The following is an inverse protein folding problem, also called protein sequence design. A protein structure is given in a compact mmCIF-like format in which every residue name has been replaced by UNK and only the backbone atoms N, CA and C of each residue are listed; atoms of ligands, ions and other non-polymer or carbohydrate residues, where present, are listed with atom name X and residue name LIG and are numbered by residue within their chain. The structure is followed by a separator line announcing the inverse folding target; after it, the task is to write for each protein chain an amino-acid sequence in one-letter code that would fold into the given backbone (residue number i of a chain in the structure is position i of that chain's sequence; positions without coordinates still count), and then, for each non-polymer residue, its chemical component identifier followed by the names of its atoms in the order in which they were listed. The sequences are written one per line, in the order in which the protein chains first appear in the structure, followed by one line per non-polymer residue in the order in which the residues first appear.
data_IF_708915616187
#
_entry.id   IF_708915616187
#
_cell.length_a   1.000
_cell.length_b   1.000
_cell.length_c   1.000
_cell.angle_alpha   90.00
_cell.angle_beta   90.00
_cell.angle_gamma   90.00
#
_symmetry.space_group_name_H-M   'P 1'
#
loop_
_entity.id
_entity.type
_entity.pdbx_description
1 polymer ?
#
# COMPACT_ATOMS: atom_id res chain seq x y z
N UNK A 1 68.04 39.21 38.82
CA UNK A 1 66.46 38.02 39.20
C UNK A 1 67.66 36.82 38.91
N UNK A 2 67.92 36.12 39.40
CA UNK A 2 67.71 34.88 40.64
C UNK A 2 66.58 34.11 39.86
N UNK A 3 66.92 32.52 40.02
CA UNK A 3 67.31 32.02 40.28
C UNK A 3 67.23 30.49 40.32
N UNK A 4 68.28 29.73 40.40
CA UNK A 4 68.80 27.85 40.19
C UNK A 4 67.50 27.08 40.83
N UNK A 5 67.41 25.63 39.80
CA UNK A 5 67.16 24.25 40.46
C UNK A 5 66.20 23.99 41.02
N UNK A 6 66.27 22.42 40.81
CA UNK A 6 65.28 21.65 40.25
C UNK A 6 64.34 20.72 41.13
N UNK A 7 63.71 20.14 40.51
CA UNK A 7 62.70 18.61 41.19
C UNK A 7 62.07 17.50 40.50
N UNK A 8 62.61 16.17 40.15
CA UNK A 8 61.71 14.87 40.40
C UNK A 8 60.59 14.99 39.07
N UNK A 9 60.78 13.73 38.77
CA UNK A 9 60.34 12.17 38.83
C UNK A 9 58.36 11.68 39.58
N UNK A 10 57.70 11.60 39.37
CA UNK A 10 56.71 11.21 39.95
C UNK A 10 56.31 10.29 38.76
N UNK A 11 56.43 9.21 38.85
CA UNK A 11 55.39 7.35 38.45
C UNK A 11 54.23 7.88 38.14
N UNK A 12 53.64 7.46 37.08
CA UNK A 12 52.13 7.09 36.24
C UNK A 12 52.02 5.82 35.61
N UNK A 13 53.02 4.45 36.37
CA UNK A 13 52.25 3.61 36.29
C UNK A 13 51.67 3.04 36.44
N UNK A 14 50.64 3.19 35.95
CA UNK A 14 49.03 3.08 36.60
C UNK A 14 48.36 2.28 35.02
N UNK A 15 48.76 1.30 34.97
CA UNK A 15 47.55 0.28 34.14
C UNK A 15 46.31 0.64 33.27
N UNK A 16 47.11 0.94 32.30
CA UNK A 16 46.60 0.72 30.69
C UNK A 16 46.49 -1.03 30.96
N UNK A 17 45.36 -1.82 31.38
CA UNK A 17 44.91 -2.61 31.14
C UNK A 17 44.70 -2.90 29.93
N UNK A 18 45.19 -3.09 28.78
CA UNK A 18 44.77 -3.74 27.27
C UNK A 18 44.15 -4.99 27.97
N UNK A 19 42.63 -4.57 27.43
CA UNK A 19 41.86 -6.14 27.58
C UNK A 19 42.48 -6.87 26.12
N UNK A 20 43.44 -6.95 26.56
CA UNK A 20 43.57 -7.96 24.54
C UNK A 20 42.79 -8.43 24.15
N UNK A 21 41.64 -8.14 23.45
CA UNK A 21 40.89 -8.97 22.98
C UNK A 21 41.55 -9.61 21.57
N UNK A 22 41.04 -10.97 21.84
CA UNK A 22 42.19 -11.70 20.74
C UNK A 22 41.74 -11.13 19.51
N UNK A 23 42.64 -10.87 18.36
CA UNK A 23 43.16 -9.56 17.47
C UNK A 23 42.30 -10.62 15.89
N UNK A 24 42.47 -12.13 16.32
CA UNK A 24 41.47 -13.05 15.20
C UNK A 24 40.25 -12.98 15.11
N UNK A 25 39.30 -12.40 16.08
CA UNK A 25 37.81 -11.97 15.80
C UNK A 25 37.37 -10.42 14.95
N UNK A 26 38.59 -9.84 15.11
CA UNK A 26 37.79 -8.13 14.89
C UNK A 26 37.23 -7.71 13.52
N UNK A 27 37.87 -8.69 12.62
CA UNK A 27 37.12 -8.69 11.20
C UNK A 27 35.98 -9.47 11.26
N UNK A 28 35.85 -10.53 11.77
CA UNK A 28 34.55 -11.13 11.95
C UNK A 28 33.30 -10.15 12.98
N UNK A 29 33.64 -10.11 14.02
CA UNK A 29 32.65 -9.32 14.71
C UNK A 29 32.39 -7.53 13.78
N UNK A 30 33.36 -6.90 13.31
CA UNK A 30 33.01 -5.70 12.33
C UNK A 30 31.96 -5.97 10.76
N UNK A 31 32.49 -7.25 10.78
CA UNK A 31 32.04 -7.93 9.44
C UNK A 31 30.39 -8.35 9.83
N UNK A 32 30.24 -8.91 10.78
CA UNK A 32 28.76 -8.98 11.73
C UNK A 32 27.77 -7.56 11.89
N UNK A 33 28.39 -7.04 12.74
CA UNK A 33 28.15 -6.00 13.09
C UNK A 33 27.59 -4.67 12.35
N UNK A 34 28.62 -4.64 10.97
CA UNK A 34 28.04 -3.94 9.86
C UNK A 34 26.99 -4.56 8.69
N UNK A 35 27.55 -5.92 9.22
CA UNK A 35 26.16 -6.31 8.29
C UNK A 35 24.86 -6.17 8.78
N UNK A 36 24.88 -6.70 10.34
CA UNK A 36 23.17 -6.06 10.85
C UNK A 36 23.17 -4.96 11.11
N UNK A 37 24.06 -4.01 10.91
CA UNK A 37 23.53 -2.18 11.02
C UNK A 37 23.03 -1.88 9.75
N UNK A 38 23.34 -2.47 8.54
CA UNK A 38 23.51 -1.92 7.63
C UNK A 38 22.34 -2.61 6.91
N UNK A 39 21.96 -3.99 7.06
CA UNK A 39 20.99 -4.43 7.16
C UNK A 39 19.60 -4.23 7.82
N UNK A 40 19.73 -3.64 9.14
CA UNK A 40 18.97 -2.88 10.30
C UNK A 40 18.53 -1.45 9.22
N UNK A 41 19.51 -0.90 9.31
CA UNK A 41 19.27 0.59 8.43
C UNK A 41 18.64 0.78 7.29
N UNK A 42 18.82 -0.56 6.28
CA UNK A 42 17.65 -0.79 4.57
C UNK A 42 16.66 -1.39 5.47
N UNK A 43 16.08 -2.03 6.37
CA UNK A 43 15.09 -2.38 6.90
C UNK A 43 13.97 -1.44 7.36
N UNK A 44 15.18 -0.60 8.16
CA UNK A 44 14.55 0.60 8.63
C UNK A 44 13.76 1.45 7.80
N UNK A 45 14.95 1.65 6.61
CA UNK A 45 14.49 3.01 5.57
C UNK A 45 12.90 2.06 4.25
N UNK A 46 13.70 1.03 4.49
CA UNK A 46 12.48 0.28 3.75
C UNK A 46 11.20 0.26 4.71
N UNK A 47 10.92 0.25 5.66
CA UNK A 47 9.72 0.66 6.66
C UNK A 47 9.47 1.54 6.70
N UNK A 48 10.38 2.64 6.94
CA UNK A 48 9.74 3.78 6.60
C UNK A 48 9.48 4.50 5.40
N UNK A 49 9.41 4.14 4.22
CA UNK A 49 9.41 4.47 2.90
C UNK A 49 7.88 3.83 2.44
N UNK A 50 8.27 2.62 2.76
CA UNK A 50 6.78 1.50 2.62
C UNK A 50 5.74 2.25 3.59
N UNK A 51 5.85 2.80 4.43
CA UNK A 51 5.06 3.06 5.99
C UNK A 51 4.27 4.44 5.52
N UNK A 52 5.16 5.41 5.08
CA UNK A 52 4.75 6.54 4.61
C UNK A 52 3.82 6.19 3.12
N UNK A 53 4.41 5.92 2.06
CA UNK A 53 3.30 5.49 1.58
C UNK A 53 2.44 5.14 1.17
N UNK A 54 1.82 4.04 2.54
CA UNK A 54 0.39 3.81 2.51
C UNK A 54 -0.45 4.89 3.39
N UNK A 55 -0.08 5.76 4.06
CA UNK A 55 -0.77 6.86 4.99
C UNK A 55 -0.54 8.03 4.00
N UNK A 56 0.31 8.01 3.29
CA UNK A 56 0.16 9.27 2.11
C UNK A 56 -0.57 9.03 1.12
N UNK A 57 -1.38 8.53 0.74
CA UNK A 57 -2.55 8.11 -0.38
C UNK A 57 -3.30 9.12 0.01
N UNK A 58 -3.73 8.76 1.08
CA UNK A 58 -4.62 9.93 0.99
C UNK A 58 -4.69 11.52 1.22
N UNK A 59 -3.09 11.83 0.78
CA UNK A 59 -3.02 13.03 0.78
C UNK A 59 -3.19 13.43 -0.66
N UNK A 60 -3.32 12.49 -1.98
CA UNK A 60 -3.80 13.01 -2.71
C UNK A 60 -5.07 13.62 -3.16
N UNK A 61 -5.72 13.02 -2.33
CA UNK A 61 -7.24 13.44 -2.28
C UNK A 61 -7.32 15.28 -1.96
N UNK A 62 -6.45 15.99 -1.52
CA UNK A 62 -6.41 17.31 -1.72
C UNK A 62 -6.26 17.96 -3.01
N UNK A 63 -5.64 17.00 -4.01
CA UNK A 63 -5.77 17.45 -5.19
C UNK A 63 -6.84 17.17 -6.67
N UNK A 64 -7.67 16.82 -6.04
CA UNK A 64 -8.79 16.53 -6.57
C UNK A 64 -9.77 18.09 -6.88
N UNK A 65 -9.35 18.84 -6.11
CA UNK A 65 -9.75 20.43 -6.22
C UNK A 65 -9.40 20.75 -7.82
N UNK A 66 -8.21 19.87 -8.23
CA UNK A 66 -7.65 20.49 -9.98
C UNK A 66 -8.11 19.57 -10.82
N UNK A 67 -8.89 18.49 -10.23
CA UNK A 67 -10.01 17.15 -11.34
C UNK A 67 -10.54 17.93 -12.38
N UNK A 68 -10.58 18.12 -13.61
CA UNK A 68 -11.92 18.14 -14.79
C UNK A 68 -12.88 17.64 -13.72
N UNK A 69 -14.05 18.28 -14.25
CA UNK A 69 -15.36 17.88 -13.14
C UNK A 69 -15.68 17.23 -14.00
N UNK A 70 -15.63 16.51 -15.42
CA UNK A 70 -16.37 15.55 -15.84
C UNK A 70 -15.52 14.59 -15.57
N UNK A 71 -14.81 13.47 -15.10
CA UNK A 71 -14.12 12.53 -14.69
C UNK A 71 -14.55 12.32 -12.92
N UNK A 72 -14.38 13.64 -12.62
CA UNK A 72 -14.69 13.36 -11.22
C UNK A 72 -16.34 13.04 -10.70
N UNK A 73 -17.55 13.92 -11.90
CA UNK A 73 -18.94 13.48 -11.22
C UNK A 73 -19.13 12.01 -11.97
N UNK A 74 -18.71 11.87 -13.36
CA UNK A 74 -18.71 9.99 -13.75
C UNK A 74 -17.92 9.34 -12.43
N UNK A 75 -17.21 9.49 -12.01
CA UNK A 75 -16.68 8.77 -10.83
C UNK A 75 -17.38 8.58 -9.65
N UNK A 76 -18.16 9.74 -9.16
CA UNK A 76 -18.55 9.60 -8.04
C UNK A 76 -20.16 8.93 -8.43
N UNK A 77 -20.81 8.86 -9.55
CA UNK A 77 -22.26 8.07 -10.02
C UNK A 77 -21.42 6.98 -10.17
N UNK A 78 -20.37 6.39 -10.42
CA UNK A 78 -20.27 4.92 -10.32
C UNK A 78 -19.95 4.40 -8.87
N UNK A 79 -20.08 5.49 -8.06
CA UNK A 79 -20.01 5.09 -6.42
C UNK A 79 -21.75 4.63 -6.05
N UNK A 80 -22.72 4.86 -6.95
CA UNK A 80 -24.32 4.69 -6.64
C UNK A 80 -24.67 3.21 -6.10
N UNK A 81 -24.24 2.24 -6.98
CA UNK A 81 -24.74 0.80 -7.10
C UNK A 81 -23.63 -0.13 -5.88
N UNK A 82 -22.45 0.75 -5.84
CA UNK A 82 -22.13 0.73 -4.28
C UNK A 82 -22.49 0.45 -3.36
N UNK A 83 -23.12 2.09 -3.12
CA UNK A 83 -23.57 2.51 -1.56
C UNK A 83 -25.20 1.75 -1.58
N UNK A 84 -25.76 1.60 -2.68
CA UNK A 84 -27.19 1.18 -2.75
C UNK A 84 -27.48 -0.03 -2.27
N UNK A 85 -26.69 -1.03 -2.53
CA UNK A 85 -26.81 -2.36 -2.14
C UNK A 85 -26.64 -2.28 -0.48
N UNK A 86 -25.63 -2.47 0.15
CA UNK A 86 -25.50 -2.38 1.67
C UNK A 86 -26.89 -1.69 2.33
N UNK A 87 -27.08 -0.64 1.99
CA UNK A 87 -27.96 0.76 2.27
C UNK A 87 -29.56 -0.41 2.31
N UNK A 88 -29.62 -0.82 0.99
CA UNK A 88 -30.77 -2.00 1.09
C UNK A 88 -30.63 -2.84 1.63
N UNK A 89 -29.46 -3.77 2.10
CA UNK A 89 -29.83 -4.60 3.00
C UNK A 89 -29.96 -4.15 4.79
N UNK A 90 -28.92 -3.27 4.68
CA UNK A 90 -28.99 -2.68 6.19
C UNK A 90 -30.84 -1.87 6.96
N UNK A 91 -31.27 -1.37 5.44
CA UNK A 91 -32.68 -1.17 5.95
C UNK A 91 -33.71 -1.83 5.83
N UNK A 92 -33.42 -3.33 5.03
CA UNK A 92 -34.61 -4.35 5.02
C UNK A 92 -34.14 -5.53 6.23
N UNK A 93 -33.07 -5.33 7.13
CA UNK A 93 -32.56 -6.55 7.94
C UNK A 93 -32.20 -7.91 7.57
N UNK A 94 -32.12 -7.93 6.14
CA UNK A 94 -32.01 -9.03 5.45
C UNK A 94 -30.74 -9.57 4.52
N UNK A 95 -29.81 -10.40 4.78
CA UNK A 95 -29.21 -10.69 3.49
C UNK A 95 -29.77 -11.36 2.66
N UNK A 96 -29.43 -10.54 1.01
CA UNK A 96 -29.64 -10.93 -0.08
C UNK A 96 -28.63 -11.27 -0.98
N UNK A 97 -28.26 -12.51 -0.39
CA UNK A 97 -26.89 -13.25 -2.14
C UNK A 97 -26.73 -12.86 -3.10
N UNK A 98 -27.94 -12.68 -3.90
CA UNK A 98 -27.89 -11.84 -5.19
C UNK A 98 -27.15 -10.64 -5.39
N UNK A 99 -27.87 -9.85 -4.54
CA UNK A 99 -27.75 -8.13 -4.03
C UNK A 99 -25.83 -8.56 -4.11
N UNK A 100 -25.77 -9.36 -2.98
CA UNK A 100 -24.04 -9.10 -2.72
C UNK A 100 -23.41 -9.56 -4.13
N UNK A 101 -24.15 -9.96 -4.84
CA UNK A 101 -23.01 -10.47 -6.08
C UNK A 101 -23.49 -10.06 -7.25
N UNK A 102 -24.48 -8.61 -7.34
CA UNK A 102 -24.37 -7.72 -7.90
C UNK A 102 -23.33 -7.01 -7.71
N UNK A 103 -23.18 -6.35 -6.36
CA UNK A 103 -22.12 -5.54 -6.07
C UNK A 103 -20.67 -5.70 -6.19
N UNK A 104 -20.60 -7.18 -5.55
CA UNK A 104 -19.29 -8.01 -6.59
C UNK A 104 -18.95 -7.97 -7.98
N UNK A 105 -19.53 -8.05 -8.70
CA UNK A 105 -19.75 -8.05 -10.02
C UNK A 105 -19.44 -6.63 -10.68
N UNK A 106 -20.06 -6.06 -10.11
CA UNK A 106 -20.17 -4.37 -10.41
C UNK A 106 -18.44 -3.96 -9.95
N UNK A 107 -18.28 -4.67 -8.41
CA UNK A 107 -16.57 -4.53 -8.47
C UNK A 107 -15.50 -5.15 -9.48
N UNK A 108 -15.77 -6.12 -9.47
CA UNK A 108 -15.39 -7.03 -10.48
C UNK A 108 -14.92 -6.05 -12.11
N UNK A 109 -16.18 -5.72 -12.42
CA UNK A 109 -15.69 -4.45 -13.64
C UNK A 109 -15.55 -3.46 -13.63
N UNK A 110 -15.59 -2.93 -12.58
CA UNK A 110 -14.35 -1.82 -11.99
C UNK A 110 -13.06 -2.17 -11.36
N UNK A 111 -12.56 -2.83 -11.56
CA UNK A 111 -11.01 -3.84 -11.28
C UNK A 111 -10.47 -3.93 -12.68
N UNK A 112 -11.56 -4.62 -13.56
CA UNK A 112 -11.39 -4.87 -14.85
C UNK A 112 -10.95 -3.41 -16.18
N UNK A 113 -11.85 -2.78 -15.62
CA UNK A 113 -11.21 -1.27 -15.83
C UNK A 113 -10.28 -0.48 -15.52
N UNK A 114 -9.46 -1.05 -14.22
CA UNK A 114 -8.55 -0.32 -13.72
C UNK A 114 -7.19 -0.49 -14.59
N UNK A 115 -7.04 -2.08 -15.28
CA UNK A 115 -6.72 -2.81 -16.21
C UNK A 115 -6.40 -1.69 -17.39
N UNK A 116 -7.45 -1.95 -17.90
CA UNK A 116 -7.83 -1.26 -19.28
C UNK A 116 -7.34 0.51 -19.19
N UNK A 117 -7.37 1.12 -17.93
CA UNK A 117 -6.42 2.49 -17.89
C UNK A 117 -5.72 2.81 -18.06
N UNK A 118 -4.66 1.71 -17.60
CA UNK A 118 -2.87 1.04 -17.52
C UNK A 118 -2.81 1.07 -18.81
N UNK A 119 -3.56 0.31 -19.46
CA UNK A 119 -2.96 -0.40 -21.11
C UNK A 119 -3.41 0.71 -22.35
N UNK A 120 -4.41 1.42 -22.08
CA UNK A 120 -4.40 2.98 -22.59
C UNK A 120 -3.12 3.82 -22.35
N UNK A 121 -2.64 3.92 -21.48
CA UNK A 121 -1.42 4.95 -20.89
C UNK A 121 -0.44 4.19 -21.12
N UNK A 122 0.15 3.54 -21.80
CA UNK A 122 0.83 2.85 -22.25
C UNK A 122 0.82 2.75 -24.19
N UNK A 123 0.25 3.34 -24.85
CA UNK A 123 0.30 3.51 -26.05
C UNK A 123 1.11 4.60 -26.98
N UNK A 124 1.49 5.32 -26.10
CA UNK A 124 3.19 6.15 -26.41
C UNK A 124 4.66 5.50 -26.41
N UNK A 125 4.45 4.39 -25.44
CA UNK A 125 5.61 3.62 -24.20
C UNK A 125 6.22 3.01 -25.36
N UNK A 126 7.42 2.71 -25.92
CA UNK A 126 8.16 1.47 -26.48
C UNK A 126 7.69 0.31 -25.97
N UNK A 127 7.34 -0.92 -26.78
CA UNK A 127 7.46 -2.14 -26.60
C UNK A 127 7.33 -2.97 -25.12
N UNK A 128 7.11 -2.46 -24.11
CA UNK A 128 7.84 -3.02 -22.62
C UNK A 128 6.16 -4.32 -22.33
N UNK A 129 6.63 -5.35 -22.97
CA UNK A 129 5.56 -6.52 -22.48
C UNK A 129 5.39 -6.70 -21.16
N UNK A 130 6.51 -6.24 -20.42
CA UNK A 130 6.03 -6.03 -18.69
C UNK A 130 5.14 -5.21 -18.12
N UNK A 131 4.98 -4.42 -18.71
CA UNK A 131 3.83 -3.18 -18.34
C UNK A 131 2.75 -3.39 -18.87
N UNK A 132 2.63 -3.79 -20.25
CA UNK A 132 1.62 -4.38 -20.42
C UNK A 132 0.77 -5.77 -19.75
N UNK A 133 1.63 -6.88 -19.72
CA UNK A 133 1.21 -7.79 -18.38
C UNK A 133 0.76 -6.84 -16.99
N UNK A 134 1.37 -6.75 -16.52
CA UNK A 134 0.63 -5.51 -15.14
C UNK A 134 0.00 -4.96 -15.49
N UNK A 135 -0.91 -4.96 -16.77
CA UNK A 135 -1.98 -4.39 -17.19
C UNK A 135 -3.09 -4.94 -17.45
N UNK A 136 -2.97 -6.20 -17.30
CA UNK A 136 -3.94 -7.84 -17.48
C UNK A 136 -4.16 -7.77 -15.77
N UNK A 137 -3.49 -7.75 -15.33
CA UNK A 137 -3.58 -8.22 -13.84
C UNK A 137 -4.63 -8.01 -13.15
N UNK A 138 -5.37 -6.84 -13.53
CA UNK A 138 -6.45 -6.56 -12.96
C UNK A 138 -7.64 -7.04 -13.25
N UNK A 139 -7.90 -7.38 -14.25
CA UNK A 139 -9.19 -7.91 -15.49
C UNK A 139 -9.07 -9.65 -15.11
N UNK A 140 -7.98 -10.08 -14.92
CA UNK A 140 -7.21 -11.38 -14.07
C UNK A 140 -8.06 -11.72 -13.16
N UNK A 141 -7.20 -10.84 -11.79
CA UNK A 141 -7.94 -10.43 -10.78
C UNK A 141 -9.75 -10.52 -10.12
N UNK A 142 -10.12 -9.74 -11.15
CA UNK A 142 -11.27 -9.40 -10.92
C UNK A 142 -12.53 -10.91 -11.76
N UNK A 143 -11.73 -11.25 -12.68
CA UNK A 143 -12.57 -12.89 -13.33
C UNK A 143 -12.30 -13.95 -11.90
N UNK A 144 -11.22 -13.92 -11.59
CA UNK A 144 -11.27 -14.65 -9.92
C UNK A 144 -12.19 -14.27 -8.79
N UNK A 145 -12.34 -12.80 -8.60
CA UNK A 145 -13.48 -12.61 -7.80
C UNK A 145 -14.46 -13.13 -8.01
N UNK A 146 -14.77 -13.16 -9.20
CA UNK A 146 -16.17 -14.14 -9.79
C UNK A 146 -16.15 -15.42 -9.39
N UNK A 147 -15.40 -16.29 -10.03
CA UNK A 147 -15.36 -17.57 -9.22
C UNK A 147 -15.06 -18.20 -7.55
N UNK A 148 -14.71 -17.33 -6.69
CA UNK A 148 -14.53 -17.53 -5.52
C UNK A 148 -15.91 -17.53 -4.83
N UNK A 149 -16.36 -18.71 -4.32
CA UNK A 149 -18.14 -18.90 -3.90
C UNK A 149 -17.75 -17.88 -2.64
N UNK A 150 -19.19 -17.35 -2.13
CA UNK A 150 -19.07 -17.30 -1.02
C UNK A 150 -18.90 -15.99 -0.33
N UNK A 151 -18.51 -15.43 0.93
CA UNK A 151 -18.06 -14.42 1.70
C UNK A 151 -16.67 -14.15 0.85
N UNK A 152 -15.50 -15.02 0.53
CA UNK A 152 -14.02 -15.17 0.15
C UNK A 152 -14.31 -14.02 -1.09
N UNK A 153 -15.02 -14.10 -1.76
CA UNK A 153 -15.09 -13.22 -2.96
C UNK A 153 -14.99 -11.85 -2.42
N UNK A 154 -15.72 -11.08 -1.58
CA UNK A 154 -15.70 -10.43 -1.61
C UNK A 154 -14.09 -10.02 -0.62
N UNK A 155 -13.65 -10.91 0.13
CA UNK A 155 -12.26 -10.29 1.16
C UNK A 155 -10.93 -10.32 -0.61
N UNK A 156 -11.28 -11.14 -1.42
CA UNK A 156 -10.44 -10.98 -2.79
C UNK A 156 -10.45 -9.77 -3.41
N UNK A 157 -11.86 -8.95 -3.73
CA UNK A 157 -12.21 -7.85 -4.32
C UNK A 157 -11.59 -6.88 -3.52
N UNK A 158 -11.37 -6.96 -2.42
CA UNK A 158 -11.12 -6.36 -1.10
C UNK A 158 -9.27 -5.91 -1.66
N UNK A 159 -8.91 -6.93 -1.25
CA UNK A 159 -7.42 -7.16 -1.91
C UNK A 159 -6.88 -6.52 -2.90
N UNK A 160 -7.52 -7.12 -3.90
CA UNK A 160 -7.30 -6.60 -5.63
C UNK A 160 -7.63 -5.25 -5.45
N UNK A 161 -8.49 -4.22 -4.74
CA UNK A 161 -8.84 -3.11 -4.68
C UNK A 161 -7.71 -2.57 -4.22
N UNK A 162 -7.12 -2.65 -3.07
CA UNK A 162 -5.92 -2.17 -2.54
C UNK A 162 -4.94 -2.50 -2.92
N UNK A 163 -4.62 -3.91 -3.42
CA UNK A 163 -3.55 -4.08 -3.75
C UNK A 163 -3.30 -3.16 -5.28
N UNK A 164 -4.36 -3.02 -6.05
CA UNK A 164 -4.19 -2.30 -7.53
C UNK A 164 -3.67 -0.73 -7.39
N UNK A 165 -4.61 -0.06 -6.21
CA UNK A 165 -4.24 1.08 -5.61
C UNK A 165 -3.21 1.66 -5.25
N UNK A 166 -2.45 0.72 -4.64
CA UNK A 166 -1.03 0.73 -3.88
C UNK A 166 -0.34 0.90 -5.40
N UNK A 167 -0.60 -0.60 -6.15
CA UNK A 167 0.12 0.41 -7.50
C UNK A 167 0.10 1.13 -8.36
N UNK A 168 -1.02 1.79 -8.52
CA UNK A 168 -0.76 3.28 -9.49
C UNK A 168 -0.67 4.31 -8.30
N UNK A 169 -0.84 4.52 -7.27
CA UNK A 169 -0.03 5.45 -6.23
C UNK A 169 1.76 5.54 -6.52
N UNK A 170 1.79 4.21 -6.22
CA UNK A 170 3.31 4.07 -6.30
C UNK A 170 4.07 4.32 -7.67
N UNK A 171 3.02 4.19 -9.15
CA UNK A 171 4.28 4.67 -10.35
C UNK A 171 4.09 6.17 -10.12
N UNK A 172 5.09 6.56 -11.05
CA UNK A 172 5.11 8.11 -11.97
C UNK A 172 4.69 8.06 -13.27
N UNK A 173 3.54 8.58 -13.72
CA UNK A 173 3.03 8.63 -14.59
C UNK A 173 1.42 9.64 -14.83
N UNK A 174 0.92 9.36 -13.54
CA UNK A 174 -0.21 9.44 -13.57
C UNK A 174 -0.32 10.84 -12.86
N UNK A 175 -0.94 12.02 -13.50
CA UNK A 175 -1.50 13.29 -12.89
C UNK A 175 -2.11 12.41 -11.45
N UNK A 176 -1.52 14.19 -10.37
CA UNK A 176 -1.76 14.18 -9.31
C UNK A 176 -3.38 13.79 -9.14
N UNK A 177 -4.01 14.66 -9.77
CA UNK A 177 -5.68 14.40 -9.34
C UNK A 177 -6.22 13.38 -10.05
N UNK A 178 -5.76 12.79 -10.74
CA UNK A 178 -6.11 11.42 -11.16
C UNK A 178 -5.87 9.83 -9.89
N UNK A 179 -4.85 10.59 -9.01
CA UNK A 179 -4.01 9.91 -8.31
C UNK A 179 -5.75 9.83 -7.12
N UNK A 180 -5.36 10.91 -6.54
CA UNK A 180 -6.71 11.61 -5.85
C UNK A 180 -7.99 11.05 -5.87
N UNK A 181 -8.39 10.97 -7.26
CA UNK A 181 -9.55 10.39 -7.69
C UNK A 181 -9.85 8.91 -7.68
N UNK A 182 -8.81 7.75 -7.45
CA UNK A 182 -8.10 6.58 -7.48
C UNK A 182 -8.61 6.69 -6.06
N UNK A 183 -8.09 7.07 -5.13
CA UNK A 183 -7.75 7.22 -3.65
C UNK A 183 -9.22 7.59 -2.99
N UNK A 184 -10.01 8.05 -3.64
CA UNK A 184 -11.30 8.06 -3.17
C UNK A 184 -12.52 7.53 -3.74
N UNK A 185 -12.36 7.00 -5.18
CA UNK A 185 -13.46 6.41 -5.34
C UNK A 185 -13.07 4.60 -4.57
N UNK A 186 -11.69 4.05 -4.70
CA UNK A 186 -11.21 2.92 -4.13
C UNK A 186 -11.49 2.46 -2.90
N UNK A 187 -11.34 3.58 -1.53
CA UNK A 187 -11.69 3.75 -0.62
C UNK A 187 -13.55 3.97 -0.08
N UNK A 188 -13.85 4.89 -0.80
CA UNK A 188 -15.75 4.76 -0.39
C UNK A 188 -16.08 3.22 -1.47
N UNK A 189 -15.46 2.57 -2.13
CA UNK A 189 -15.81 1.01 -3.20
C UNK A 189 -15.25 0.03 -1.69
N UNK A 190 -14.05 0.30 -1.21
CA UNK A 190 -13.67 -0.53 -0.10
C UNK A 190 -14.53 -0.62 0.86
N UNK A 191 -15.05 0.39 1.54
CA UNK A 191 -16.05 1.16 2.76
C UNK A 191 -17.39 -0.10 2.81
N UNK A 192 -18.08 0.56 0.83
CA UNK A 192 -19.29 -0.52 1.38
C UNK A 192 -19.28 -1.83 1.03
N UNK A 193 -18.32 -2.70 0.29
CA UNK A 193 -17.71 -3.68 -0.05
C UNK A 193 -17.98 -4.45 1.71
N UNK A 194 -17.15 -3.81 2.76
CA UNK A 194 -16.29 -3.98 3.94
C UNK A 194 -17.96 -4.40 5.00
N UNK A 195 -18.33 -2.84 4.47
CA UNK A 195 -20.00 -3.08 5.03
C UNK A 195 -21.09 -4.29 4.63
N UNK A 196 -21.15 -4.65 3.30
CA UNK A 196 -21.76 -5.85 2.85
C UNK A 196 -21.05 -7.41 3.33
N UNK A 197 -19.72 -7.45 4.05
CA UNK A 197 -19.21 -8.60 4.10
C UNK A 197 -19.59 -8.35 5.59
N UNK A 198 -20.05 -7.31 6.07
CA UNK A 198 -20.09 -7.32 7.81
C UNK A 198 -22.02 -7.68 8.12
N UNK A 199 -22.22 -7.38 7.27
CA UNK A 199 -24.18 -7.43 6.78
C UNK A 199 -23.84 -9.05 6.54
N UNK A 200 -23.12 -10.10 5.86
CA UNK A 200 -23.27 -10.94 6.01
C UNK A 200 -22.63 -12.07 6.77
N UNK A 201 -22.42 -11.62 7.82
CA UNK A 201 -22.20 -11.99 9.64
C UNK A 201 -23.41 -11.87 10.35
N UNK A 202 -23.97 -10.70 10.34
CA UNK A 202 -25.13 -9.98 11.27
C UNK A 202 -26.24 -10.73 11.10
N UNK A 203 -26.57 -10.47 9.54
CA UNK A 203 -28.21 -10.77 9.41
C UNK A 203 -28.47 -11.74 8.56
N UNK A 204 -29.83 -12.46 8.71
CA UNK A 204 -30.62 -13.54 8.41
C UNK A 204 -30.08 -13.98 7.01
N UNK A 205 -29.38 -14.88 6.50
CA UNK A 205 -29.93 -14.94 4.95
C UNK A 205 -31.22 -15.38 5.01
N UNK A 206 -31.63 -14.49 3.52
CA UNK A 206 -33.06 -15.38 2.78
C UNK A 206 -32.37 -16.39 1.41
#
# INVERSE_FOLDING_TARGET
MLTTFPYRSVSSLLIRRTVQYPLWNRANVRATYSNEFTKNELLRRYNTEHSSTYFDQFRYIRHLKDAPTVPLSFGLLGLVPFAAIPLYMCSTGIYLPDLAFTQLAYSASIISYVGGIRWGTLLEESNDWKKYTYSILPSVAAWLALLIPGRWSIVWALASFQGFLYYDVTKPGYPLWFKGLRVLLTTASCLTLFATLILSFVLPKK
#
